data_IF_730908796725
#
_entry.id   IF_730908796725
#
_cell.length_a   1.000
_cell.length_b   1.000
_cell.length_c   1.000
_cell.angle_alpha   90.00
_cell.angle_beta   90.00
_cell.angle_gamma   90.00
#
_symmetry.space_group_name_H-M   'P 1'
#
loop_
_entity.id
_entity.type
_entity.pdbx_description
1 polymer ?
#
# COMPACT_ATOMS: atom_id res chain seq x y z
N UNK A 1 -1.75 -17.40 9.94
CA UNK A 1 -2.30 -16.25 8.76
C UNK A 1 -1.85 -16.00 7.77
N UNK A 2 -2.84 -15.47 6.98
CA UNK A 2 -2.64 -16.08 5.56
C UNK A 2 -2.27 -14.47 4.96
N UNK A 3 -1.40 -15.03 3.95
CA UNK A 3 -0.42 -14.21 3.16
C UNK A 3 -0.92 -13.11 2.14
N UNK A 4 -2.26 -13.42 1.63
CA UNK A 4 -3.89 -12.61 0.92
C UNK A 4 -2.61 -11.84 0.19
N UNK A 5 -1.82 -12.62 -0.85
CA UNK A 5 -1.18 -11.93 -1.65
C UNK A 5 0.42 -10.94 -1.51
N UNK A 6 0.32 -10.85 -0.39
CA UNK A 6 1.60 -9.98 0.43
C UNK A 6 2.26 -10.55 0.07
N UNK A 7 2.94 -11.10 -0.54
CA UNK A 7 4.50 -12.28 -0.56
C UNK A 7 4.91 -12.83 0.69
N UNK A 8 4.46 -13.13 1.42
CA UNK A 8 4.38 -13.97 2.77
C UNK A 8 4.77 -13.19 4.16
N UNK A 9 4.45 -11.89 3.72
CA UNK A 9 4.49 -10.59 4.82
C UNK A 9 2.62 -11.34 5.99
N UNK A 10 3.50 -11.39 7.14
CA UNK A 10 2.31 -12.04 7.84
C UNK A 10 1.89 -10.97 8.90
N UNK A 11 0.74 -10.23 7.61
CA UNK A 11 0.12 -9.40 8.78
C UNK A 11 -1.41 -8.65 8.23
N UNK A 12 -2.30 -8.81 9.15
CA UNK A 12 -3.37 -9.07 8.68
C UNK A 12 -4.05 -7.13 8.12
N UNK A 13 -5.16 -7.43 6.88
CA UNK A 13 -5.90 -6.12 6.73
C UNK A 13 -6.59 -5.70 7.38
N UNK A 14 -6.86 -4.35 7.46
CA UNK A 14 -8.21 -3.80 7.94
C UNK A 14 -9.40 -4.62 7.52
N UNK A 15 -9.48 -4.54 6.31
CA UNK A 15 -10.50 -5.11 5.42
C UNK A 15 -10.10 -6.09 4.47
N UNK A 16 -10.84 -7.08 4.14
CA UNK A 16 -10.74 -7.57 2.92
C UNK A 16 -12.02 -7.62 1.82
N UNK A 17 -12.04 -7.01 0.84
CA UNK A 17 -12.93 -6.59 0.02
C UNK A 17 -12.74 -7.56 -1.09
N UNK A 18 -13.58 -8.73 -0.90
CA UNK A 18 -14.15 -9.56 -2.48
C UNK A 18 -12.93 -10.09 -2.93
N UNK A 19 -12.05 -10.53 -0.73
CA UNK A 19 -10.30 -10.86 -1.11
C UNK A 19 -9.39 -10.25 -1.74
N UNK A 20 -9.54 -9.16 -1.93
CA UNK A 20 -8.76 -8.00 -1.76
C UNK A 20 -8.27 -7.42 -0.69
N UNK A 21 -7.40 -7.30 -0.23
CA UNK A 21 -6.74 -6.38 0.92
C UNK A 21 -6.23 -5.21 0.99
N UNK A 22 -7.14 -4.54 1.71
CA UNK A 22 -7.65 -3.36 2.09
C UNK A 22 -6.77 -3.09 3.34
N UNK A 23 -6.12 -1.52 3.89
CA UNK A 23 -5.55 -1.06 4.73
C UNK A 23 -6.49 0.29 5.19
N UNK A 24 -6.69 0.25 6.32
CA UNK A 24 -6.41 2.00 7.03
C UNK A 24 -5.57 2.68 6.74
N UNK A 25 -5.10 3.61 7.33
CA UNK A 25 -3.91 4.93 7.00
C UNK A 25 -2.91 4.29 8.04
N UNK A 26 -3.44 3.87 9.71
CA UNK A 26 -2.77 3.67 10.65
C UNK A 26 -2.29 2.00 10.00
N UNK A 27 -3.02 0.98 9.56
CA UNK A 27 -2.85 -0.36 9.25
C UNK A 27 -1.76 -0.11 7.94
N UNK A 28 -1.80 0.80 7.19
CA UNK A 28 -0.69 0.88 5.59
C UNK A 28 0.45 1.80 6.53
N UNK A 29 0.87 2.34 7.27
CA UNK A 29 1.85 2.53 7.96
C UNK A 29 2.76 1.39 8.29
N UNK A 30 1.60 0.69 9.55
CA UNK A 30 2.42 -1.20 9.72
C UNK A 30 2.96 -1.81 8.87
N UNK A 31 2.05 -1.51 7.58
CA UNK A 31 2.43 -2.75 6.38
C UNK A 31 3.77 -2.29 5.67
N UNK A 32 3.86 -1.25 5.44
CA UNK A 32 5.56 -0.29 5.49
C UNK A 32 6.46 -1.20 6.23
N UNK A 33 6.39 -1.44 7.54
CA UNK A 33 7.42 -1.50 8.53
C UNK A 33 7.30 -3.10 8.25
N UNK A 34 6.20 -3.82 8.09
CA UNK A 34 6.42 -5.08 7.30
C UNK A 34 7.43 -5.30 5.90
N UNK A 35 6.72 -4.65 4.81
CA UNK A 35 7.95 -4.44 3.67
C UNK A 35 9.29 -4.17 3.94
N UNK A 36 9.58 -3.42 4.86
CA UNK A 36 10.86 -2.99 5.07
C UNK A 36 11.44 -4.24 6.01
N UNK A 37 10.86 -5.03 7.02
CA UNK A 37 11.62 -6.34 7.15
C UNK A 37 11.78 -7.70 6.31
N UNK A 38 10.54 -7.32 5.44
CA UNK A 38 10.39 -8.33 4.21
C UNK A 38 11.49 -8.06 2.76
N UNK A 39 12.35 -6.72 2.88
CA UNK A 39 12.51 -6.26 1.88
C UNK A 39 11.53 -5.98 0.45
N UNK A 40 11.06 -5.43 0.52
CA UNK A 40 9.27 -5.68 -0.22
C UNK A 40 9.81 -4.37 -0.66
N UNK A 41 9.81 -4.02 -1.79
CA UNK A 41 9.12 -2.75 -2.65
C UNK A 41 7.23 -2.21 -2.53
N UNK A 42 7.28 -1.35 -2.87
CA UNK A 42 5.47 -0.37 -3.06
C UNK A 42 5.74 -0.07 -4.56
N UNK A 43 5.40 -0.94 -5.40
CA UNK A 43 4.79 -0.57 -6.87
C UNK A 43 3.79 0.66 -6.70
N UNK A 44 2.66 0.72 -6.14
CA UNK A 44 1.75 1.73 -6.00
C UNK A 44 0.70 1.29 -5.34
N UNK A 45 -0.23 2.22 -4.98
CA UNK A 45 -1.32 2.53 -3.78
C UNK A 45 -2.42 3.27 -4.83
N UNK A 46 -3.47 2.01 -4.09
CA UNK A 46 -4.62 3.23 -4.51
C UNK A 46 -5.33 3.23 -3.63
N UNK A 47 -6.38 4.66 -3.22
CA UNK A 47 -7.19 4.49 -2.34
C UNK A 47 -8.68 4.46 -2.59
N UNK A 48 -9.05 3.61 -1.77
CA UNK A 48 -10.91 3.63 -2.24
C UNK A 48 -11.88 4.18 -0.65
N UNK A 49 -12.84 4.05 -1.47
CA UNK A 49 -14.47 4.96 0.33
C UNK A 49 -15.21 3.57 -0.07
N UNK A 50 -15.53 3.23 0.77
CA UNK A 50 -16.49 1.77 1.39
C UNK A 50 -17.79 3.28 1.21
N UNK A 51 -18.79 3.13 0.61
CA UNK A 51 -20.09 3.61 0.56
C UNK A 51 -21.17 2.89 0.32
N UNK A 52 -22.07 2.35 1.15
CA UNK A 52 -23.46 1.80 0.79
C UNK A 52 -23.02 0.48 0.12
N UNK A 53 -22.16 -0.26 0.63
CA UNK A 53 -21.97 -1.28 -0.31
C UNK A 53 -20.80 -1.95 -0.66
N UNK A 54 -20.35 -0.54 -1.87
CA UNK A 54 -19.29 -0.64 -3.09
C UNK A 54 -18.13 -0.05 -2.07
N UNK A 55 -17.38 -0.40 -3.29
CA UNK A 55 -15.81 0.30 -3.21
C UNK A 55 -15.98 1.28 -4.46
N UNK A 56 -15.73 2.94 -3.85
CA UNK A 56 -15.51 4.07 -4.48
C UNK A 56 -13.89 4.33 -4.85
N UNK A 57 -13.64 4.04 -6.21
CA UNK A 57 -11.90 5.07 -6.10
C UNK A 57 -12.53 6.01 -5.95
N UNK A 58 -11.08 6.79 -4.69
CA UNK A 58 -10.61 7.46 -5.00
C UNK A 58 -9.96 8.48 -5.54
N UNK A 59 -9.44 9.29 -6.54
CA UNK A 59 -8.64 9.72 -7.61
C UNK A 59 -7.60 10.11 -7.11
N UNK A 60 -8.15 11.16 -6.01
CA UNK A 60 -6.90 11.85 -5.48
C UNK A 60 -5.97 10.90 -4.75
N UNK A 61 -6.18 9.67 -4.58
CA UNK A 61 -5.20 8.79 -3.63
C UNK A 61 -4.83 7.92 -4.44
N UNK A 62 -4.16 7.82 -5.72
CA UNK A 62 -3.72 7.13 -6.09
C UNK A 62 -2.08 7.86 -6.71
N UNK A 63 -1.18 6.67 -6.59
CA UNK A 63 0.16 6.65 -6.60
C UNK A 63 0.94 5.84 -7.44
N UNK A 64 1.61 6.05 -8.28
CA UNK A 64 2.15 4.87 -9.48
C UNK A 64 3.65 5.08 -9.06
N UNK A 65 4.53 4.11 -8.18
CA UNK A 65 5.91 4.26 -8.22
C UNK A 65 7.11 3.99 -9.00
N UNK A 66 6.13 3.22 -9.89
CA UNK A 66 7.22 2.29 -11.04
C UNK A 66 8.01 3.05 -11.88
N UNK A 67 7.89 4.23 -11.75
CA UNK A 67 8.83 5.33 -12.56
C UNK A 67 10.23 5.08 -11.67
N UNK A 68 10.29 5.04 -10.55
CA UNK A 68 11.60 4.83 -9.51
C UNK A 68 12.24 3.74 -9.71
N UNK A 69 11.68 2.93 -10.64
CA UNK A 69 12.47 1.76 -10.59
C UNK A 69 14.00 1.73 -11.42
N UNK A 70 14.00 3.33 -12.60
CA UNK A 70 14.55 3.50 -13.63
C UNK A 70 15.43 4.52 -12.61
N UNK A 71 15.28 5.72 -11.81
CA UNK A 71 15.69 6.14 -11.39
C UNK A 71 16.73 5.81 -10.05
N UNK A 72 15.64 5.36 -9.63
CA UNK A 72 16.84 4.68 -8.03
C UNK A 72 17.56 3.27 -8.12
N UNK A 73 17.04 2.44 -9.02
CA UNK A 73 18.05 1.21 -9.29
C UNK A 73 17.76 0.29 -8.07
N UNK A 74 19.47 0.07 -7.62
CA UNK A 74 18.55 -0.81 -6.44
C UNK A 74 18.50 -0.47 -4.78
N UNK A 75 18.16 0.70 -5.34
CA UNK A 75 17.73 1.37 -3.57
C UNK A 75 16.22 1.54 -3.87
N UNK A 76 15.58 1.23 -5.55
CA UNK A 76 14.03 1.30 -5.54
C UNK A 76 13.36 0.64 -4.27
N UNK A 77 13.58 -0.23 -3.96
CA UNK A 77 12.67 -0.87 -2.44
C UNK A 77 12.72 0.21 -1.67
N UNK A 78 14.05 0.99 -0.86
CA UNK A 78 14.30 2.26 0.02
C UNK A 78 13.40 3.43 -0.58
N UNK A 79 13.52 3.82 -1.55
CA UNK A 79 13.13 4.59 -2.47
C UNK A 79 11.35 4.64 -2.24
N UNK A 80 10.59 3.76 -2.19
CA UNK A 80 9.40 3.30 -2.89
C UNK A 80 9.16 3.14 -1.58
N UNK A 81 9.73 2.78 -0.43
CA UNK A 81 8.87 2.42 0.80
C UNK A 81 8.49 4.22 1.27
N UNK A 82 9.58 5.25 1.16
CA UNK A 82 9.98 6.48 1.41
C UNK A 82 9.08 7.25 1.00
N UNK A 83 8.37 6.93 -0.33
CA UNK A 83 8.02 7.63 -1.26
C UNK A 83 6.48 7.52 -0.46
N UNK A 84 5.76 6.06 -0.36
CA UNK A 84 4.44 5.63 0.27
C UNK A 84 4.35 5.81 1.43
N UNK A 85 4.91 6.09 2.04
CA UNK A 85 4.94 6.83 3.39
C UNK A 85 4.44 8.59 3.04
N UNK A 86 5.29 9.04 2.61
CA UNK A 86 5.39 10.23 2.46
C UNK A 86 3.72 10.96 1.72
N UNK A 87 3.15 9.90 1.40
CA UNK A 87 1.79 9.65 0.04
C UNK A 87 0.95 9.55 1.23
N UNK A 88 0.89 8.50 2.18
CA UNK A 88 -0.18 8.17 3.26
C UNK A 88 -0.38 9.23 3.78
N UNK A 89 1.36 9.70 4.59
CA UNK A 89 0.98 10.59 5.50
C UNK A 89 0.65 12.36 4.75
N UNK A 90 0.24 12.50 3.89
CA UNK A 90 -0.33 13.57 2.92
C UNK A 90 -2.01 13.24 2.84
N UNK A 91 -2.25 12.52 2.58
CA UNK A 91 -3.62 12.24 3.03
C UNK A 91 -4.67 12.52 4.05
N UNK A 92 -5.60 13.41 3.48
CA UNK A 92 -6.39 14.41 4.80
C UNK A 92 -7.33 13.05 5.47
N UNK A 93 -7.83 12.84 4.60
CA UNK A 93 -9.24 11.59 4.58
C UNK A 93 -8.97 10.63 5.46
N UNK A 94 -9.18 10.08 6.61
CA UNK A 94 -9.55 9.26 7.13
C UNK A 94 -9.99 8.29 7.27
N UNK A 95 -11.24 8.56 6.07
CA UNK A 95 -11.93 7.31 5.68
C UNK A 95 -11.55 6.48 4.56
N UNK A 96 -10.51 6.85 4.05
CA UNK A 96 -9.84 6.03 2.72
C UNK A 96 -9.36 4.56 3.37
N UNK A 97 -9.73 3.96 2.61
CA UNK A 97 -9.13 2.36 2.70
C UNK A 97 -7.73 2.26 1.03
N UNK A 98 -6.52 1.31 1.86
CA UNK A 98 -5.63 1.86 0.68
C UNK A 98 -5.39 0.16 0.18
N UNK A 99 -5.11 0.13 -1.28
CA UNK A 99 -4.96 -1.32 -1.55
C UNK A 99 -3.34 -1.11 -2.40
N UNK A 100 -2.83 -2.47 -1.94
CA UNK A 100 -1.40 -1.75 -2.58
C UNK A 100 -0.47 -2.79 -3.15
N UNK A 101 0.21 -2.28 -4.24
CA UNK A 101 0.90 -3.58 -5.30
C UNK A 101 2.43 -3.26 -4.63
N UNK A 102 2.60 -4.96 -4.00
CA UNK A 102 3.69 -5.12 -3.90
C UNK A 102 5.05 -5.51 -4.90
N UNK A 103 6.18 -5.56 -4.80
CA UNK A 103 7.31 -6.51 -5.08
C UNK A 103 8.26 -6.66 -4.31
N UNK A 104 8.95 -7.95 -4.40
CA UNK A 104 10.08 -7.98 -3.66
C UNK A 104 11.45 -7.95 -3.83
N UNK A 105 11.98 -7.60 -3.70
CA UNK A 105 13.27 -6.73 -4.04
C UNK A 105 14.09 -7.75 -4.65
#
# INVERSE_FOLDING_TARGET
MKDFGLMGIKLEPTLLWGGTPLFSLDDAIKLLGFCEQNDAAVLGIEGFKIAGGKRVPDMDCIADFSTLVAVAGREFPTASREAAKLFIESIADSDVFLEFVLVKA
#
